data_IF_297436579380
#
_entry.id   IF_297436579380
#
_cell.length_a   1.000
_cell.length_b   1.000
_cell.length_c   1.000
_cell.angle_alpha   90.00
_cell.angle_beta   90.00
_cell.angle_gamma   90.00
#
_symmetry.space_group_name_H-M   'P 1'
#
loop_
_entity.id
_entity.type
_entity.pdbx_description
1 polymer ?
#
# COMPACT_ATOMS: atom_id res chain seq x y z
N UNK A 1 27.15 -14.27 -3.68
CA UNK A 1 26.54 -13.09 -5.30
C UNK A 1 26.43 -12.45 -5.18
N UNK A 2 27.74 -11.50 -5.18
CA UNK A 2 26.64 -9.76 -5.09
C UNK A 2 26.23 -9.46 -6.05
N UNK A 3 24.83 -8.86 -5.67
CA UNK A 3 23.80 -8.15 -6.01
C UNK A 3 24.12 -6.58 -6.81
N UNK A 4 24.65 -6.77 -8.27
CA UNK A 4 24.49 -5.24 -8.99
C UNK A 4 23.59 -4.12 -8.13
N UNK A 5 24.53 -2.74 -8.00
CA UNK A 5 23.88 -2.02 -7.63
C UNK A 5 22.62 -1.15 -8.83
N UNK A 6 21.67 -1.24 -8.31
CA UNK A 6 20.45 -0.46 -9.13
C UNK A 6 21.13 0.95 -9.54
N UNK A 7 21.00 1.08 -10.52
CA UNK A 7 20.90 2.55 -11.37
C UNK A 7 19.69 2.75 -11.25
N UNK A 8 18.94 4.15 -11.03
CA UNK A 8 17.72 4.57 -11.35
C UNK A 8 17.55 5.18 -12.81
N UNK A 9 17.21 4.46 -13.88
CA UNK A 9 17.02 5.25 -14.86
C UNK A 9 16.07 6.47 -14.76
N UNK A 10 16.23 7.75 -14.71
CA UNK A 10 16.06 8.89 -14.63
C UNK A 10 15.81 8.93 -16.49
N UNK A 11 14.98 8.24 -17.17
CA UNK A 11 14.86 8.66 -18.76
C UNK A 11 12.93 8.33 -18.70
N UNK A 12 12.71 9.75 -19.00
CA UNK A 12 10.93 10.04 -19.69
C UNK A 12 9.85 9.21 -18.95
N UNK A 13 9.50 9.69 -17.71
CA UNK A 13 7.95 9.03 -17.50
C UNK A 13 7.32 9.88 -18.80
N UNK A 14 5.78 9.44 -18.62
CA UNK A 14 5.19 10.40 -19.65
C UNK A 14 4.54 11.41 -18.73
N UNK A 15 4.82 12.64 -19.90
CA UNK A 15 4.39 13.73 -19.46
C UNK A 15 2.81 14.22 -19.21
N UNK A 16 2.83 14.02 -17.90
CA UNK A 16 1.00 14.15 -17.76
C UNK A 16 0.38 15.13 -18.98
N UNK A 17 -0.99 14.88 -19.23
CA UNK A 17 -1.74 15.82 -19.98
C UNK A 17 -1.55 17.14 -19.96
N UNK A 18 -1.20 17.98 -21.10
CA UNK A 18 -1.05 19.39 -21.28
C UNK A 18 -1.69 20.51 -20.15
N UNK A 19 -3.26 19.69 -19.94
CA UNK A 19 -4.42 19.94 -18.88
C UNK A 19 -3.87 20.66 -17.53
N UNK A 20 -2.86 19.58 -17.08
CA UNK A 20 -2.63 19.77 -15.58
C UNK A 20 -1.65 20.97 -15.69
N UNK A 21 -1.36 21.95 -16.71
CA UNK A 21 -0.54 22.86 -16.91
C UNK A 21 -1.04 24.45 -16.66
N UNK A 22 -2.47 24.16 -17.07
CA UNK A 22 -3.32 25.43 -17.34
C UNK A 22 -4.13 25.69 -16.11
N UNK A 23 -4.65 24.44 -14.97
CA UNK A 23 -5.77 24.64 -14.06
C UNK A 23 -5.10 24.47 -12.51
N UNK A 24 -4.71 25.47 -12.26
CA UNK A 24 -4.32 26.29 -10.91
C UNK A 24 -4.07 24.70 -9.85
N UNK A 25 -3.28 23.62 -9.76
CA UNK A 25 -2.52 22.76 -9.39
C UNK A 25 -1.58 23.64 -8.45
N UNK A 26 -0.83 24.39 -9.49
CA UNK A 26 0.05 25.11 -7.97
C UNK A 26 -0.33 25.88 -7.05
N UNK A 27 -1.45 26.68 -7.29
CA UNK A 27 -2.00 27.21 -5.73
C UNK A 27 -2.53 26.28 -4.75
N UNK A 28 -2.98 25.31 -5.46
CA UNK A 28 -3.51 24.19 -4.29
C UNK A 28 -2.57 23.85 -3.72
N UNK A 29 -1.26 24.09 -3.73
CA UNK A 29 0.22 23.32 -3.26
C UNK A 29 0.43 24.46 -2.44
N UNK A 30 0.45 26.07 -2.26
CA UNK A 30 0.53 26.87 -1.96
C UNK A 30 -0.09 27.46 -0.87
N UNK A 31 -1.96 26.58 -0.65
CA UNK A 31 -3.13 27.25 0.10
C UNK A 31 -3.30 26.19 0.28
N UNK A 32 -2.90 25.30 1.18
CA UNK A 32 -3.99 23.78 1.50
C UNK A 32 -5.27 24.28 2.51
N UNK A 33 -5.49 25.12 3.43
CA UNK A 33 -6.70 25.58 3.72
C UNK A 33 -7.51 26.46 2.57
N UNK A 34 -8.16 25.64 1.64
CA UNK A 34 -9.67 26.56 0.47
C UNK A 34 -10.60 26.56 1.23
N UNK A 35 -11.16 25.96 1.95
CA UNK A 35 -12.10 25.56 3.18
C UNK A 35 -13.69 25.25 1.85
N UNK A 36 -13.20 25.34 0.55
CA UNK A 36 -14.65 24.90 -0.39
C UNK A 36 -15.36 23.34 -0.06
N UNK A 37 -14.80 22.49 0.93
CA UNK A 37 -14.89 21.47 1.02
C UNK A 37 -15.83 21.58 2.91
N UNK A 38 -16.43 22.60 3.41
CA UNK A 38 -16.93 22.95 4.86
C UNK A 38 -18.55 22.18 5.03
N UNK A 39 -18.83 22.07 3.42
CA UNK A 39 -20.38 21.96 2.87
C UNK A 39 -20.13 20.27 2.82
N UNK A 40 -19.08 19.60 3.07
CA UNK A 40 -19.18 18.03 2.68
C UNK A 40 -19.16 17.55 1.30
N UNK A 41 -18.57 18.13 0.52
CA UNK A 41 -18.17 18.12 -1.18
C UNK A 41 -16.82 18.59 -1.19
N UNK A 42 -15.74 17.63 -2.00
CA UNK A 42 -14.98 17.79 -2.45
C UNK A 42 -14.60 17.91 -3.88
N UNK A 43 -13.43 18.04 -4.37
CA UNK A 43 -13.43 18.23 -5.60
C UNK A 43 -12.38 17.10 -6.60
N UNK A 44 -12.71 16.47 -7.25
CA UNK A 44 -12.06 15.49 -7.81
C UNK A 44 -10.65 15.70 -9.24
N UNK A 45 -9.95 15.40 -9.66
CA UNK A 45 -8.66 15.60 -10.10
C UNK A 45 -9.67 15.64 -11.71
N UNK A 46 -10.09 16.03 -11.90
CA UNK A 46 -10.57 16.34 -13.32
C UNK A 46 -12.08 17.62 -13.24
N UNK A 47 -12.03 17.85 -11.88
CA UNK A 47 -12.41 19.56 -11.79
C UNK A 47 -13.81 18.88 -11.63
N UNK A 48 -14.15 18.06 -11.41
CA UNK A 48 -15.73 17.99 -10.93
C UNK A 48 -15.67 17.84 -9.26
N UNK A 49 -16.94 17.85 -8.81
CA UNK A 49 -16.83 17.47 -7.34
C UNK A 49 -18.39 16.64 -6.93
N UNK A 50 -17.68 16.03 -5.98
CA UNK A 50 -18.67 14.50 -4.94
C UNK A 50 -18.69 15.33 -3.56
N UNK A 51 -19.80 14.15 -3.60
CA UNK A 51 -19.74 13.89 -1.63
C UNK A 51 -18.53 12.97 -1.24
N UNK A 52 -18.39 14.37 -0.07
CA UNK A 52 -16.71 13.58 0.75
C UNK A 52 -17.10 11.84 1.10
N UNK A 53 -18.74 11.64 1.46
CA UNK A 53 -19.28 10.11 1.77
C UNK A 53 -19.18 9.57 0.80
N UNK A 54 -18.87 9.76 -0.88
CA UNK A 54 -19.00 8.70 -1.78
C UNK A 54 -17.76 7.63 -1.64
N UNK A 55 -18.45 6.22 -2.33
CA UNK A 55 -17.52 5.25 -2.12
C UNK A 55 -16.23 5.67 -2.83
N UNK A 56 -15.84 6.66 -3.72
CA UNK A 56 -14.65 7.09 -4.64
C UNK A 56 -14.02 7.66 -3.46
N UNK A 57 -14.35 8.37 -2.37
CA UNK A 57 -13.33 9.08 -1.10
C UNK A 57 -13.28 8.51 -0.58
N UNK A 58 -14.56 7.46 0.10
CA UNK A 58 -13.28 6.15 0.56
C UNK A 58 -12.47 4.86 0.39
N UNK A 59 -12.33 4.97 -1.08
CA UNK A 59 -11.15 4.29 -1.54
C UNK A 59 -9.78 5.23 -1.41
N UNK A 60 -10.24 6.00 -2.09
CA UNK A 60 -8.97 7.09 -2.29
C UNK A 60 -8.60 7.71 -0.71
N UNK A 61 -9.10 7.66 0.74
CA UNK A 61 -9.10 7.94 1.97
C UNK A 61 -8.06 6.66 2.38
N UNK A 62 -8.62 5.45 2.04
CA UNK A 62 -8.24 4.07 2.65
C UNK A 62 -7.19 3.66 2.17
N UNK A 63 -6.50 4.17 0.67
CA UNK A 63 -5.30 4.45 0.15
C UNK A 63 -4.45 5.28 1.00
N UNK A 64 -5.04 6.88 0.66
CA UNK A 64 -3.84 7.81 1.83
C UNK A 64 -3.42 7.27 2.99
N UNK A 65 -4.48 6.75 3.58
CA UNK A 65 -4.53 5.64 4.83
C UNK A 65 -2.80 4.65 4.90
N UNK A 66 -3.16 3.92 4.19
CA UNK A 66 -2.28 2.78 3.80
C UNK A 66 -0.97 3.13 3.72
N UNK A 67 -0.71 3.97 2.62
CA UNK A 67 0.72 4.90 2.52
C UNK A 67 1.12 5.65 2.93
N UNK A 68 0.49 6.28 4.32
CA UNK A 68 0.76 7.06 6.03
C UNK A 68 1.26 5.89 6.66
N UNK A 69 0.92 4.87 6.94
CA UNK A 69 1.38 3.39 7.10
C UNK A 69 2.35 2.90 7.00
N UNK A 70 2.66 2.89 5.71
CA UNK A 70 3.93 2.67 4.79
C UNK A 70 4.98 3.47 5.57
N UNK A 71 4.31 5.09 5.43
CA UNK A 71 5.68 6.32 5.80
C UNK A 71 5.96 5.98 7.33
N UNK A 72 5.05 5.20 8.29
CA UNK A 72 5.34 4.67 9.48
C UNK A 72 6.16 3.98 9.87
N UNK A 73 6.25 3.14 9.16
CA UNK A 73 6.90 1.70 8.63
C UNK A 73 8.49 2.14 8.60
N UNK A 74 8.58 3.19 7.14
CA UNK A 74 9.91 3.88 6.83
C UNK A 74 10.49 4.32 8.13
N UNK A 75 10.23 4.47 9.07
CA UNK A 75 10.72 4.98 10.36
C UNK A 75 11.77 4.23 10.79
N UNK A 76 11.18 3.03 10.88
CA UNK A 76 11.88 1.82 11.74
C UNK A 76 13.22 1.91 11.08
N UNK A 77 14.34 0.53 11.66
CA UNK A 77 15.51 -0.03 11.71
C UNK A 77 15.15 -0.76 10.55
N UNK A 78 15.52 -1.03 9.05
CA UNK A 78 14.94 -1.78 8.15
C UNK A 78 15.84 -2.07 7.14
N UNK A 79 16.39 -2.93 6.88
CA UNK A 79 17.25 -3.75 5.58
C UNK A 79 16.96 -2.31 4.18
N UNK A 80 17.75 -2.43 3.63
CA UNK A 80 18.23 -1.50 2.62
C UNK A 80 17.03 -1.89 1.81
N UNK A 81 17.54 -3.27 1.31
CA UNK A 81 16.48 -3.11 -0.09
C UNK A 81 14.62 -3.38 0.25
N UNK A 82 14.24 -4.07 2.06
CA UNK A 82 13.00 -3.65 2.02
C UNK A 82 12.89 -2.50 2.37
N UNK A 83 13.53 -1.19 2.75
CA UNK A 83 13.44 -0.44 2.54
C UNK A 83 13.53 0.46 1.12
N UNK A 84 14.14 0.36 -0.12
CA UNK A 84 13.85 0.50 -1.36
C UNK A 84 12.41 0.25 -1.80
N UNK A 85 12.21 -0.93 -1.43
CA UNK A 85 11.08 -1.71 -2.48
C UNK A 85 10.01 -0.76 -1.28
N UNK A 86 10.06 -0.62 -0.18
CA UNK A 86 8.54 0.21 0.43
C UNK A 86 8.56 1.83 -0.26
N UNK A 87 9.99 2.22 -0.29
CA UNK A 87 9.78 3.53 -0.93
C UNK A 87 8.51 3.23 -2.46
N UNK A 88 9.32 2.31 -3.32
CA UNK A 88 8.67 1.88 -4.34
C UNK A 88 6.86 1.90 -4.22
N UNK A 89 6.63 1.26 -3.16
CA UNK A 89 5.37 0.93 -2.88
C UNK A 89 4.40 2.73 -2.66
N UNK A 90 5.79 3.16 -1.87
CA UNK A 90 4.80 4.68 -1.58
C UNK A 90 4.43 5.41 -2.67
N UNK A 91 5.17 5.27 -3.75
CA UNK A 91 4.89 5.88 -5.17
C UNK A 91 4.06 5.12 -5.93
N UNK A 92 4.18 4.11 -6.07
CA UNK A 92 2.66 3.41 -6.65
C UNK A 92 1.28 3.80 -6.05
N UNK A 93 1.06 3.78 -4.37
CA UNK A 93 -0.17 4.05 -3.91
C UNK A 93 -0.21 5.33 -3.95
N UNK A 94 0.26 6.63 -4.08
CA UNK A 94 0.59 7.94 -4.44
C UNK A 94 -0.08 7.34 -6.05
N UNK A 95 0.34 6.95 -7.07
CA UNK A 95 -0.04 7.33 -8.55
C UNK A 95 -1.76 6.29 -8.34
N UNK A 96 -1.73 5.21 -7.13
CA UNK A 96 -2.94 4.28 -7.56
C UNK A 96 -4.42 5.33 -6.75
N UNK A 97 -3.62 6.15 -6.11
CA UNK A 97 -4.83 7.66 -5.57
C UNK A 97 -4.95 8.67 -6.59
N UNK A 98 -3.62 9.10 -7.37
CA UNK A 98 -4.10 9.86 -8.50
C UNK A 98 -5.23 8.95 -9.22
N UNK A 99 -4.79 8.12 -9.99
CA UNK A 99 -5.89 7.04 -10.61
C UNK A 99 -7.13 7.31 -10.35
N UNK A 100 -7.63 7.06 -8.32
CA UNK A 100 -8.87 6.75 -8.35
C UNK A 100 -9.60 8.20 -8.18
N UNK A 101 -8.46 9.70 -8.17
CA UNK A 101 -8.99 10.85 -8.01
C UNK A 101 -9.38 11.58 -9.22
N UNK A 102 -9.37 10.87 -9.97
CA UNK A 102 -9.72 11.21 -11.68
C UNK A 102 -10.71 9.41 -12.15
N UNK A 103 -12.14 9.88 -12.32
CA UNK A 103 -13.18 8.72 -13.17
C UNK A 103 -12.12 8.90 -14.92
N UNK A 104 -12.44 7.38 -15.05
CA UNK A 104 -11.69 6.97 -16.18
C UNK A 104 -10.45 6.98 -16.39
N UNK A 105 -9.72 7.30 -15.63
CA UNK A 105 -7.99 7.20 -15.98
C UNK A 105 -7.54 6.17 -15.17
N UNK A 106 -6.60 6.03 -16.18
CA UNK A 106 -5.67 4.79 -16.07
C UNK A 106 -3.93 5.17 -15.59
N UNK A 107 -3.44 5.13 -14.08
CA UNK A 107 -2.15 5.13 -14.21
C UNK A 107 -1.40 3.33 -13.82
N UNK A 108 -1.58 3.14 -12.82
CA UNK A 108 -1.35 2.40 -12.45
C UNK A 108 -1.47 0.68 -13.50
N UNK A 109 0.08 0.12 -13.93
CA UNK A 109 -0.08 -0.54 -14.53
C UNK A 109 0.22 -2.43 -14.48
N UNK A 110 -0.27 -3.20 -15.25
CA UNK A 110 0.27 -4.56 -14.73
C UNK A 110 1.88 -5.04 -14.35
N UNK A 111 2.72 -4.21 -14.72
CA UNK A 111 3.81 -4.40 -14.51
C UNK A 111 4.14 -4.11 -13.33
N UNK A 112 3.43 -3.15 -12.59
CA UNK A 112 3.82 -2.67 -11.03
C UNK A 112 2.98 -3.57 -10.28
N UNK A 113 2.51 -4.72 -10.59
CA UNK A 113 2.03 -5.98 -9.93
C UNK A 113 2.74 -7.26 -10.19
N UNK A 114 3.56 -6.95 -10.92
CA UNK A 114 4.32 -7.87 -11.10
C UNK A 114 5.43 -8.38 -10.32
N UNK A 115 5.86 -6.91 -10.27
CA UNK A 115 6.50 -6.30 -9.31
C UNK A 115 6.89 -6.93 -8.55
N UNK A 116 5.70 -6.75 -7.37
CA UNK A 116 5.18 -7.45 -6.38
C UNK A 116 5.36 -8.93 -6.10
N UNK A 117 4.86 -9.24 -7.17
CA UNK A 117 5.14 -11.10 -7.43
C UNK A 117 6.72 -11.41 -6.87
N UNK A 118 7.38 -10.72 -7.83
CA UNK A 118 8.71 -10.69 -7.79
C UNK A 118 9.33 -10.47 -6.43
N UNK A 119 8.77 -9.48 -5.89
CA UNK A 119 9.37 -9.30 -4.10
C UNK A 119 8.71 -10.46 -2.91
N UNK A 120 7.63 -10.80 -3.22
CA UNK A 120 6.89 -11.49 -2.65
C UNK A 120 7.63 -13.25 -2.58
N UNK A 121 7.95 -13.42 -4.18
CA UNK A 121 8.32 -14.76 -3.96
C UNK A 121 10.27 -14.70 -3.89
N UNK A 122 10.60 -13.74 -3.70
CA UNK A 122 12.33 -13.56 -3.15
C UNK A 122 11.99 -13.78 -1.76
N UNK A 123 11.72 -12.46 -1.40
CA UNK A 123 11.40 -12.44 0.20
C UNK A 123 10.83 -14.06 0.99
N UNK A 124 9.98 -14.45 0.25
CA UNK A 124 9.51 -15.57 0.88
C UNK A 124 10.40 -17.54 0.61
N UNK A 125 10.71 -16.74 -0.25
CA UNK A 125 12.12 -18.08 -0.52
C UNK A 125 13.13 -18.56 0.64
N UNK A 126 13.23 -17.52 1.45
CA UNK A 126 14.16 -17.58 2.66
C UNK A 126 13.45 -18.05 3.98
N UNK A 127 12.20 -17.97 3.75
CA UNK A 127 11.22 -18.23 5.11
C UNK A 127 10.67 -19.42 5.34
N UNK A 128 10.70 -20.30 6.80
CA UNK A 128 10.30 -21.53 7.02
C UNK A 128 9.03 -21.37 6.58
N UNK A 129 8.76 -22.50 6.19
CA UNK A 129 7.03 -23.20 6.09
C UNK A 129 6.24 -22.87 7.47
N UNK A 130 5.37 -22.08 7.29
CA UNK A 130 4.46 -21.99 8.13
C UNK A 130 4.01 -23.83 8.52
N UNK A 131 3.52 -23.90 9.84
CA UNK A 131 2.60 -24.84 9.90
C UNK A 131 1.05 -25.05 10.75
N UNK A 132 0.97 -23.41 10.77
CA UNK A 132 -0.17 -22.54 11.57
C UNK A 132 0.18 -21.52 11.48
N UNK A 133 -1.27 -20.64 11.46
CA UNK A 133 -1.09 -19.20 11.56
C UNK A 133 -0.57 -18.86 12.57
N UNK A 134 0.21 -17.21 12.17
CA UNK A 134 0.72 -16.40 13.36
C UNK A 134 0.07 -15.36 14.19
N UNK A 135 0.32 -15.35 15.07
CA UNK A 135 -0.13 -14.06 15.86
C UNK A 135 0.65 -12.69 15.11
N UNK A 136 -0.74 -11.84 14.76
CA UNK A 136 0.13 -10.36 14.37
C UNK A 136 1.38 -9.61 15.41
N UNK A 137 2.13 -9.49 15.33
CA UNK A 137 2.88 -8.67 16.22
C UNK A 137 4.58 -9.02 16.15
N UNK A 138 5.18 -9.24 16.85
CA UNK A 138 7.20 -9.22 16.92
C UNK A 138 7.83 -7.94 17.49
N UNK A 139 8.47 -7.68 16.71
CA UNK A 139 9.76 -6.31 16.58
C UNK A 139 8.62 -5.06 15.88
N UNK A 140 8.67 -4.37 16.49
CA UNK A 140 7.67 -2.90 15.90
C UNK A 140 7.56 -2.84 14.47
N UNK A 141 8.92 -3.03 13.68
CA UNK A 141 8.58 -2.80 12.20
C UNK A 141 7.67 -4.40 12.08
N UNK A 142 7.89 -5.17 12.57
CA UNK A 142 6.90 -6.42 12.02
C UNK A 142 5.70 -6.29 12.36
N UNK A 143 4.91 -5.33 13.63
CA UNK A 143 3.85 -4.99 14.34
C UNK A 143 3.26 -4.33 12.86
N UNK A 144 4.13 -3.73 12.72
CA UNK A 144 3.64 -2.20 11.51
C UNK A 144 3.69 -3.08 10.27
N UNK A 145 4.26 -3.45 9.96
CA UNK A 145 3.84 -4.36 8.45
C UNK A 145 2.71 -5.25 8.41
N UNK A 146 2.13 -5.31 9.93
CA UNK A 146 0.98 -6.37 10.17
C UNK A 146 0.25 -4.92 9.71
N UNK A 147 0.13 -4.14 10.18
CA UNK A 147 -1.11 -2.61 10.54
C UNK A 147 -0.74 -2.39 9.01
N UNK A 148 -0.03 -2.35 7.99
CA UNK A 148 0.10 -1.75 6.78
C UNK A 148 -1.18 -2.99 5.88
N UNK A 149 -1.09 -4.08 6.62
CA UNK A 149 -1.16 -5.24 5.37
C UNK A 149 -3.08 -5.35 5.76
N UNK A 150 -3.19 -4.88 6.97
CA UNK A 150 -4.79 -5.23 7.37
C UNK A 150 -5.46 -3.61 6.89
N UNK A 151 -4.54 -2.64 6.64
CA UNK A 151 -5.18 -1.67 6.42
C UNK A 151 -5.04 -1.78 4.83
N UNK A 152 -4.47 -2.10 3.90
CA UNK A 152 -4.34 -2.45 2.73
C UNK A 152 -5.44 -3.54 2.85
N UNK A 153 -5.41 -4.67 3.27
CA UNK A 153 -7.26 -5.09 3.21
C UNK A 153 -8.64 -4.63 3.15
N UNK A 154 -8.58 -3.38 3.90
CA UNK A 154 -9.40 -2.29 4.00
C UNK A 154 -9.56 -1.98 2.67
N UNK A 155 -8.38 -0.78 2.23
CA UNK A 155 -8.29 -0.22 0.67
C UNK A 155 -9.01 -1.18 0.12
N UNK A 156 -8.41 -2.22 0.00
CA UNK A 156 -8.83 -3.62 -1.57
C UNK A 156 -10.49 -3.40 -1.04
N UNK A 157 -10.70 -3.85 -0.06
CA UNK A 157 -12.44 -4.09 0.02
C UNK A 157 -13.14 -2.35 -0.32
N UNK A 158 -12.51 -1.29 0.16
CA UNK A 158 -13.23 -0.40 -0.50
C UNK A 158 -13.15 -0.03 -1.95
N UNK A 159 -11.75 -0.74 -2.42
CA UNK A 159 -12.21 -0.53 -4.75
C UNK A 159 -12.92 -1.61 -5.36
N UNK A 160 -13.32 -2.77 -3.97
CA UNK A 160 -14.17 -3.55 -4.79
C UNK A 160 -15.65 -2.94 -4.55
N UNK A 161 -16.02 -2.60 -3.67
CA UNK A 161 -17.32 -1.59 -3.15
C UNK A 161 -17.38 -0.80 -4.31
N UNK A 162 -16.10 -0.23 -5.02
CA UNK A 162 -16.51 1.44 -5.83
C UNK A 162 -16.57 0.80 -7.16
N UNK A 163 -15.85 -0.67 -7.23
CA UNK A 163 -15.73 -1.54 -8.72
C UNK A 163 -17.15 -1.97 -8.90
N UNK A 164 -18.10 -2.01 -7.85
CA UNK A 164 -19.39 -2.46 -8.29
C UNK A 164 -20.39 -1.49 -8.85
N UNK A 165 -20.15 -0.58 -8.35
CA UNK A 165 -20.42 0.92 -8.36
C UNK A 165 -20.50 1.94 -10.11
N UNK A 166 -19.02 1.65 -10.35
CA UNK A 166 -18.44 2.27 -11.83
C UNK A 166 -17.80 1.39 -11.94
N UNK A 167 -16.93 1.99 -13.25
CA UNK A 167 -16.04 0.90 -13.93
C UNK A 167 -14.69 1.27 -13.18
N UNK A 168 -13.70 0.40 -13.22
CA UNK A 168 -12.25 1.05 -12.55
C UNK A 168 -11.29 -0.46 -13.55
N UNK A 169 -10.20 0.19 -13.46
CA UNK A 169 -9.00 -0.66 -14.41
C UNK A 169 -9.13 -1.59 -12.82
N UNK A 170 -8.26 -3.03 -14.05
CA UNK A 170 -8.44 -4.33 -12.87
C UNK A 170 -7.11 -4.00 -11.91
N UNK A 171 -5.96 -3.41 -12.19
CA UNK A 171 -4.86 -3.28 -11.80
C UNK A 171 -4.42 -2.86 -10.18
N UNK A 172 -5.45 -1.38 -9.88
CA UNK A 172 -5.85 -1.29 -8.68
C UNK A 172 -5.99 -2.45 -7.63
N UNK A 173 -6.95 -2.90 -8.07
CA UNK A 173 -7.52 -4.38 -7.34
C UNK A 173 -6.11 -5.63 -7.07
N UNK A 174 -5.39 -5.39 -8.33
CA UNK A 174 -4.68 -6.72 -8.38
C UNK A 174 -3.57 -6.31 -7.35
N UNK A 175 -3.04 -5.07 -7.45
CA UNK A 175 -1.92 -4.70 -6.54
C UNK A 175 -2.12 -4.48 -5.35
N UNK A 176 -3.57 -3.96 -4.27
CA UNK A 176 -3.83 -4.49 -3.28
C UNK A 176 -3.37 -5.45 -2.42
N UNK A 177 -4.41 -6.26 -3.48
CA UNK A 177 -4.08 -7.68 -3.07
C UNK A 177 -2.93 -8.27 -2.66
N UNK A 178 -1.98 -8.12 -3.84
CA UNK A 178 -1.01 -8.85 -3.81
C UNK A 178 -0.04 -8.11 -2.73
N UNK A 179 -0.53 -6.43 -2.65
CA UNK A 179 1.02 -5.79 -1.32
C UNK A 179 0.34 -6.48 -0.03
N UNK A 180 -0.89 -6.64 0.09
CA UNK A 180 -1.05 -7.19 1.47
C UNK A 180 -0.58 -8.76 1.83
N UNK A 181 -0.14 -9.63 1.00
CA UNK A 181 0.15 -11.07 0.99
C UNK A 181 2.06 -10.41 1.05
N UNK A 182 2.37 -9.64 0.17
CA UNK A 182 4.06 -8.90 0.42
C UNK A 182 4.04 -8.61 2.31
N UNK A 183 2.89 -8.05 3.20
CA UNK A 183 3.48 -6.72 4.21
C UNK A 183 3.16 -8.03 4.83
N UNK A 184 2.40 -9.42 5.10
CA UNK A 184 2.63 -10.14 5.24
C UNK A 184 3.74 -11.29 5.25
N UNK A 185 4.75 -10.81 4.35
CA UNK A 185 5.60 -12.28 4.31
C UNK A 185 6.65 -10.64 5.02
N UNK A 186 6.92 -9.14 4.44
CA UNK A 186 7.71 -8.48 5.21
C UNK A 186 7.49 -8.42 6.73
N UNK A 187 6.36 -8.59 7.03
CA UNK A 187 6.11 -8.83 8.87
C UNK A 187 7.26 -10.29 9.41
N UNK A 188 7.35 -11.06 8.41
CA UNK A 188 8.29 -12.50 9.22
C UNK A 188 9.39 -12.29 8.52
N UNK A 189 9.86 -11.50 7.71
CA UNK A 189 11.35 -10.77 7.12
C UNK A 189 12.10 -10.07 8.25
N UNK A 190 10.86 -8.86 8.77
CA UNK A 190 11.34 -7.52 9.78
C UNK A 190 11.41 -8.49 10.86
N UNK A 191 10.78 -9.28 11.67
CA UNK A 191 10.52 -9.99 13.18
C UNK A 191 12.25 -10.74 12.96
N UNK A 192 12.21 -11.27 11.61
CA UNK A 192 13.58 -12.05 11.86
C UNK A 192 15.06 -11.10 11.99
N UNK A 193 14.82 -10.11 11.15
CA UNK A 193 15.86 -9.41 11.09
C UNK A 193 15.88 -8.15 12.79
N UNK A 194 15.34 -8.47 13.07
CA UNK A 194 15.08 -8.01 14.77
C UNK A 194 15.14 -9.00 16.16
N UNK A 195 15.72 -9.94 15.20
CA UNK A 195 16.18 -11.27 15.86
C UNK A 195 14.90 -12.17 16.99
N UNK A 196 13.55 -11.60 16.20
CA UNK A 196 12.48 -12.94 16.74
C UNK A 196 12.47 -13.96 15.84
N UNK A 197 11.00 -14.58 16.08
CA UNK A 197 10.65 -15.63 15.74
C UNK A 197 9.18 -15.65 15.45
N UNK A 198 8.33 -16.61 14.58
CA UNK A 198 6.82 -15.94 14.57
C UNK A 198 6.33 -16.93 15.45
N UNK A 199 5.28 -16.46 16.07
CA UNK A 199 4.31 -16.89 17.44
C UNK A 199 3.32 -17.52 16.49
N UNK A 200 3.00 -18.74 16.61
CA UNK A 200 1.72 -19.78 16.59
C UNK A 200 1.08 -19.34 17.09
N UNK A 201 -0.63 -19.39 16.45
CA UNK A 201 -1.84 -19.42 17.33
C UNK A 201 -2.09 -20.78 17.62
N UNK A 202 -2.42 -21.01 18.47
CA UNK A 202 -2.78 -22.36 19.90
C UNK A 202 -4.44 -22.36 19.79
N UNK A 203 -4.98 -23.01 19.78
CA UNK A 203 -6.47 -23.63 19.53
C UNK A 203 -6.31 -23.74 21.15
N UNK A 204 -6.17 -24.56 21.59
CA UNK A 204 -6.28 -25.48 23.12
C UNK A 204 -5.02 -24.78 23.96
N UNK A 205 -4.68 -23.73 24.15
CA UNK A 205 -3.88 -22.97 24.62
C UNK A 205 -4.16 -23.32 26.27
N UNK A 206 -5.38 -23.23 26.59
CA UNK A 206 -5.86 -23.79 28.08
C UNK A 206 -6.23 -24.77 28.55
N UNK A 207 -6.03 -25.91 27.75
CA UNK A 207 -5.67 -27.68 27.74
C UNK A 207 -4.74 -27.61 29.10
N UNK A 208 -5.28 -28.41 29.91
CA UNK A 208 -4.07 -28.84 31.07
C UNK A 208 -3.03 -29.97 30.01
N UNK A 209 -1.74 -29.93 30.24
CA UNK A 209 -0.61 -30.59 29.54
C UNK A 209 0.05 -29.68 28.49
N UNK A 210 -0.19 -28.74 28.50
CA UNK A 210 0.51 -27.66 27.32
C UNK A 210 1.57 -27.01 27.61
N UNK A 211 2.69 -27.41 28.56
CA UNK A 211 4.10 -27.09 29.08
C UNK A 211 4.64 -28.25 29.37
N UNK A 212 5.82 -28.72 28.35
CA UNK A 212 6.70 -29.05 27.80
C UNK A 212 7.71 -28.37 27.23
#
# INVERSE_FOLDING_TARGET
MRLSPWRPALQGGPRLPHAYEETGMGNRLSKIATRTGDAGTTGLGDGSRTGKDSLRIAAIGDVDELNCHVGVLLTEALPDDVRAALLHIQHDLFDLGGELSIPGYTLLKPEQVAQLDTWLADYNANLPRLAEFILPGGSRAAAQAHVCRTVCRRAERALVALGAAEPLNEAPRQYLNRLSDLMFVLARVLNRAGGGSDVLWQRDRDAPGGME
#
